data_IF_332860476676
#
_entry.id   IF_332860476676
#
_cell.length_a   1.000
_cell.length_b   1.000
_cell.length_c   1.000
_cell.angle_alpha   90.00
_cell.angle_beta   90.00
_cell.angle_gamma   90.00
#
_symmetry.space_group_name_H-M   'P 1'
#
loop_
_entity.id
_entity.type
_entity.pdbx_description
1 polymer ?
#
# COMPACT_ATOMS: atom_id res chain seq x y z
N UNK A 1 55.67 -30.49 -4.12
CA UNK A 1 54.44 -30.08 -4.53
C UNK A 1 54.62 -29.62 -6.48
N UNK A 2 53.44 -30.42 -6.52
CA UNK A 2 53.61 -30.12 -8.17
C UNK A 2 52.51 -28.87 -8.02
N UNK A 3 53.15 -28.01 -8.61
CA UNK A 3 52.45 -26.56 -8.62
C UNK A 3 51.83 -26.57 -9.95
N UNK A 4 51.79 -27.55 -10.75
CA UNK A 4 50.54 -27.39 -12.05
C UNK A 4 49.71 -28.73 -11.64
N UNK A 5 49.51 -29.37 -10.90
CA UNK A 5 48.55 -30.12 -10.36
C UNK A 5 47.55 -28.85 -9.07
N UNK A 6 48.39 -28.69 -8.82
CA UNK A 6 47.86 -27.90 -7.72
C UNK A 6 47.02 -26.26 -8.71
N UNK A 7 47.49 -25.82 -9.64
CA UNK A 7 46.62 -24.92 -10.46
C UNK A 7 45.86 -25.42 -10.81
N UNK A 8 45.97 -26.72 -11.39
CA UNK A 8 44.62 -27.20 -11.97
C UNK A 8 43.82 -27.61 -11.16
N UNK A 9 44.01 -27.93 -9.77
CA UNK A 9 43.27 -27.77 -8.71
C UNK A 9 42.63 -26.68 -8.49
N UNK A 10 43.20 -25.93 -8.11
CA UNK A 10 42.44 -24.46 -8.03
C UNK A 10 41.36 -24.20 -9.05
N UNK A 11 41.85 -24.31 -10.25
CA UNK A 11 40.66 -23.36 -11.34
C UNK A 11 39.74 -24.67 -11.34
N UNK A 12 39.53 -25.93 -11.22
CA UNK A 12 38.71 -26.62 -11.32
C UNK A 12 37.53 -26.09 -10.10
N UNK A 13 37.95 -25.72 -8.87
CA UNK A 13 37.25 -26.00 -7.75
C UNK A 13 36.71 -24.38 -7.47
N UNK A 14 37.49 -23.47 -8.31
CA UNK A 14 36.82 -21.92 -8.87
C UNK A 14 35.80 -22.42 -9.39
N UNK A 15 35.84 -23.25 -10.61
CA UNK A 15 34.44 -23.24 -11.99
C UNK A 15 33.13 -23.59 -10.83
N UNK A 16 33.69 -24.91 -10.01
CA UNK A 16 32.80 -25.37 -9.29
C UNK A 16 31.87 -24.26 -8.53
N UNK A 17 32.54 -23.37 -7.72
CA UNK A 17 32.21 -21.80 -7.05
C UNK A 17 31.48 -21.27 -7.74
N UNK A 18 31.23 -20.87 -9.15
CA UNK A 18 31.02 -20.20 -9.87
C UNK A 18 29.98 -20.98 -10.26
N UNK A 19 29.73 -22.33 -10.62
CA UNK A 19 28.73 -23.04 -11.01
C UNK A 19 27.58 -23.12 -9.74
N UNK A 20 28.07 -22.78 -8.70
CA UNK A 20 27.33 -22.97 -7.15
C UNK A 20 26.57 -22.01 -7.23
N UNK A 21 27.13 -20.75 -7.36
CA UNK A 21 26.29 -19.29 -7.80
C UNK A 21 25.60 -19.05 -8.65
N UNK A 22 26.23 -19.66 -9.40
CA UNK A 22 24.73 -19.47 -11.09
C UNK A 22 23.37 -20.37 -10.56
N UNK A 23 23.51 -21.74 -10.22
CA UNK A 23 22.35 -22.27 -9.33
C UNK A 23 21.66 -21.28 -8.63
N UNK A 24 22.45 -21.01 -7.35
CA UNK A 24 21.89 -20.05 -6.49
C UNK A 24 21.16 -19.19 -6.49
N UNK A 25 21.96 -18.68 -7.80
CA UNK A 25 21.08 -17.19 -8.50
C UNK A 25 19.59 -17.77 -9.33
N UNK A 26 19.37 -18.91 -9.81
CA UNK A 26 18.54 -19.47 -10.76
C UNK A 26 17.12 -19.65 -9.70
N UNK A 27 17.39 -19.88 -8.24
CA UNK A 27 16.15 -20.19 -7.19
C UNK A 27 15.40 -18.90 -7.08
N UNK A 28 16.13 -17.38 -7.02
CA UNK A 28 15.30 -15.89 -7.23
C UNK A 28 14.37 -15.88 -8.40
N UNK A 29 14.63 -17.13 -9.61
CA UNK A 29 13.84 -17.02 -10.70
C UNK A 29 12.44 -17.65 -10.39
N UNK A 30 12.99 -18.53 -9.42
CA UNK A 30 11.99 -19.65 -9.36
C UNK A 30 10.91 -19.26 -8.51
N UNK A 31 11.49 -18.35 -7.29
CA UNK A 31 10.78 -17.59 -5.93
C UNK A 31 9.87 -16.71 -6.44
N UNK A 32 10.10 -15.68 -7.60
CA UNK A 32 9.49 -15.32 -8.54
C UNK A 32 8.32 -15.55 -8.64
N UNK A 33 8.15 -16.93 -9.22
CA UNK A 33 6.63 -17.38 -9.95
C UNK A 33 6.32 -17.99 -8.71
N UNK A 34 6.70 -18.36 -7.68
CA UNK A 34 6.23 -19.77 -6.83
C UNK A 34 5.61 -19.07 -5.54
N UNK A 35 6.31 -17.87 -5.24
CA UNK A 35 6.53 -17.03 -4.01
C UNK A 35 7.45 -17.01 -3.24
N UNK A 36 7.27 -16.08 -2.25
CA UNK A 36 9.18 -16.18 -1.22
C UNK A 36 8.77 -16.31 -0.11
N UNK A 37 9.72 -17.51 -0.05
CA UNK A 37 10.01 -17.75 1.97
C UNK A 37 11.52 -17.42 2.06
N UNK A 38 10.69 -16.69 3.08
CA UNK A 38 12.32 -15.92 3.66
C UNK A 38 13.53 -17.06 4.20
N UNK A 39 12.86 -17.98 4.77
CA UNK A 39 14.12 -19.00 5.26
C UNK A 39 14.90 -19.35 3.88
N UNK A 40 14.30 -19.89 2.57
CA UNK A 40 14.84 -20.00 1.34
C UNK A 40 15.87 -19.41 0.99
N UNK A 41 15.23 -18.15 0.89
CA UNK A 41 16.15 -16.63 0.58
C UNK A 41 17.53 -16.65 1.36
N UNK A 42 17.04 -16.46 2.72
CA UNK A 42 17.79 -17.10 3.45
C UNK A 42 19.25 -17.54 3.61
N UNK A 43 18.64 -18.77 3.45
CA UNK A 43 19.60 -19.85 3.18
C UNK A 43 20.76 -19.91 1.61
N UNK A 44 19.85 -19.22 0.63
CA UNK A 44 20.44 -19.05 -0.82
C UNK A 44 21.79 -17.82 -0.39
N UNK A 45 20.89 -16.58 0.59
CA UNK A 45 22.14 -15.54 0.71
C UNK A 45 23.45 -16.07 1.49
N UNK A 46 23.16 -16.81 2.40
CA UNK A 46 24.24 -17.24 3.00
C UNK A 46 25.10 -18.33 2.28
N UNK A 47 24.38 -19.27 1.52
CA UNK A 47 24.85 -19.76 0.46
C UNK A 47 25.90 -18.86 -0.43
N UNK A 48 25.44 -17.77 -0.69
CA UNK A 48 26.39 -17.31 -1.95
C UNK A 48 27.53 -16.28 -0.98
N UNK A 49 27.02 -15.79 0.35
CA UNK A 49 28.08 -15.19 1.45
C UNK A 49 29.21 -16.22 1.28
N UNK A 50 28.85 -17.52 2.09
CA UNK A 50 29.94 -18.68 1.62
C UNK A 50 30.80 -18.66 0.68
N UNK A 51 30.32 -18.88 -0.78
CA UNK A 51 30.89 -18.75 -2.08
C UNK A 51 31.89 -17.97 -1.82
N UNK A 52 31.88 -16.57 -1.86
CA UNK A 52 32.21 -15.82 -2.05
C UNK A 52 33.17 -15.24 -0.92
N UNK A 53 33.08 -16.12 0.39
CA UNK A 53 34.21 -15.61 1.46
C UNK A 53 35.35 -16.95 1.12
N UNK A 54 34.87 -18.58 0.20
CA UNK A 54 35.90 -19.37 -0.17
C UNK A 54 36.73 -18.75 -0.97
N UNK A 55 35.77 -18.06 -2.08
CA UNK A 55 36.53 -17.28 -3.35
C UNK A 55 38.22 -16.50 -2.51
N UNK A 56 38.08 -16.09 -1.54
CA UNK A 56 38.60 -14.92 -0.98
C UNK A 56 39.67 -15.68 -0.17
N UNK A 57 39.67 -16.94 0.34
CA UNK A 57 40.45 -18.04 1.00
C UNK A 57 41.46 -18.61 -0.10
N UNK A 58 40.79 -18.79 -1.14
CA UNK A 58 41.26 -19.78 -1.95
C UNK A 58 42.71 -18.28 -2.95
N UNK A 59 42.01 -17.30 -3.08
CA UNK A 59 42.66 -15.95 -3.77
C UNK A 59 44.26 -15.74 -2.61
N UNK A 60 43.69 -15.55 -1.38
CA UNK A 60 44.94 -15.58 -0.49
C UNK A 60 45.97 -16.51 -0.59
N UNK A 61 45.16 -17.82 -0.55
CA UNK A 61 46.54 -19.10 -0.55
C UNK A 61 46.99 -19.13 -2.26
N UNK A 62 47.11 -18.36 -2.99
CA UNK A 62 47.17 -18.12 -4.17
C UNK A 62 48.25 -17.42 -4.16
N UNK A 63 47.61 -16.19 -3.89
CA UNK A 63 48.61 -14.56 -4.05
C UNK A 63 49.79 -15.17 -3.87
N UNK A 64 50.71 -14.29 -4.90
CA UNK A 64 52.26 -13.67 -4.43
C UNK A 64 52.49 -13.30 -2.90
N UNK A 65 50.93 -12.25 -3.23
CA UNK A 65 51.36 -11.43 -2.00
C UNK A 65 49.93 -11.41 -1.03
N UNK A 66 50.31 -12.24 0.29
CA UNK A 66 49.27 -12.61 0.67
C UNK A 66 48.74 -11.59 1.66
N UNK A 67 49.43 -10.43 2.25
CA UNK A 67 48.90 -9.81 2.92
C UNK A 67 48.18 -8.56 3.06
N UNK A 68 48.06 -8.45 1.61
CA UNK A 68 46.87 -7.61 0.87
C UNK A 68 45.82 -8.28 0.91
N UNK A 69 45.35 -9.55 0.81
CA UNK A 69 44.29 -10.57 0.56
C UNK A 69 44.14 -10.95 1.59
N UNK A 70 44.55 -11.11 2.83
CA UNK A 70 44.66 -11.32 4.23
C UNK A 70 43.49 -9.89 4.90
N UNK A 71 44.19 -8.71 4.44
CA UNK A 71 43.68 -7.51 5.24
C UNK A 71 42.59 -7.22 4.15
N UNK A 72 42.01 -7.33 2.99
CA UNK A 72 40.64 -7.24 2.32
C UNK A 72 39.89 -8.64 3.19
N UNK A 73 40.22 -9.61 3.71
CA UNK A 73 39.72 -10.64 4.49
C UNK A 73 39.03 -10.41 6.00
N UNK A 74 40.18 -9.95 6.53
CA UNK A 74 39.97 -8.81 8.06
C UNK A 74 38.97 -8.06 7.89
N UNK A 75 38.95 -6.94 6.51
CA UNK A 75 38.18 -6.23 6.56
C UNK A 75 36.86 -6.91 6.06
N UNK A 76 36.45 -8.11 5.47
CA UNK A 76 35.25 -8.36 5.15
C UNK A 76 34.87 -9.22 6.53
N UNK A 77 35.67 -9.56 7.21
CA UNK A 77 35.04 -10.00 8.23
C UNK A 77 34.67 -9.31 9.49
N UNK A 78 35.52 -7.98 9.84
CA UNK A 78 34.51 -6.96 10.34
C UNK A 78 33.61 -6.35 10.38
N UNK A 79 33.52 -6.17 8.70
CA UNK A 79 32.13 -6.06 8.04
C UNK A 79 30.79 -7.03 8.26
N UNK A 80 31.14 -7.74 8.15
CA UNK A 80 30.36 -8.91 8.24
C UNK A 80 30.28 -9.33 9.68
N UNK A 81 31.02 -8.62 11.34
CA UNK A 81 30.03 -8.86 12.35
C UNK A 81 29.56 -7.92 12.44
N UNK A 82 30.18 -6.51 11.80
CA UNK A 82 29.45 -5.46 12.72
C UNK A 82 27.99 -6.01 11.78
N UNK A 83 27.69 -6.36 10.61
CA UNK A 83 26.49 -6.40 9.88
C UNK A 83 26.04 -7.44 10.63
N UNK A 84 26.28 -8.66 11.19
CA UNK A 84 25.93 -9.63 11.97
C UNK A 84 24.87 -9.21 13.54
N UNK A 85 25.81 -8.47 13.97
CA UNK A 85 25.45 -7.52 15.90
C UNK A 85 24.10 -6.51 15.57
N UNK A 86 23.72 -6.09 14.12
CA UNK A 86 22.94 -4.78 14.01
C UNK A 86 21.20 -5.58 13.63
N UNK A 87 20.42 -5.43 14.68
CA UNK A 87 19.06 -5.59 14.55
C UNK A 87 18.98 -5.01 12.89
N UNK A 88 18.99 -3.63 12.82
CA UNK A 88 18.97 -2.77 12.08
C UNK A 88 19.28 -3.36 10.30
N UNK A 89 20.45 -3.80 10.47
CA UNK A 89 21.00 -4.19 9.13
C UNK A 89 20.41 -6.08 9.23
N UNK A 90 19.79 -6.22 9.80
CA UNK A 90 19.23 -7.68 9.79
C UNK A 90 17.62 -7.02 9.35
N UNK A 91 17.28 -5.94 9.51
CA UNK A 91 16.01 -6.00 9.17
C UNK A 91 16.35 -5.43 7.29
N UNK A 92 17.38 -4.72 7.67
CA UNK A 92 17.40 -3.88 6.22
C UNK A 92 17.34 -4.89 5.31
N UNK A 93 17.97 -6.46 5.64
CA UNK A 93 18.36 -7.17 4.29
C UNK A 93 17.45 -8.14 4.49
N UNK A 94 16.94 -8.37 5.39
CA UNK A 94 15.74 -9.63 5.49
C UNK A 94 14.39 -8.71 4.38
N UNK A 95 14.18 -7.57 4.96
CA UNK A 95 13.04 -6.94 4.76
C UNK A 95 13.37 -6.56 2.91
N UNK A 96 14.13 -6.09 2.33
CA UNK A 96 14.48 -5.95 0.80
C UNK A 96 13.86 -6.63 -0.10
N UNK A 97 13.75 -8.16 0.12
CA UNK A 97 13.25 -9.17 -1.14
C UNK A 97 11.13 -9.51 -0.75
N UNK A 98 11.24 -9.43 0.40
CA UNK A 98 9.56 -9.48 0.51
C UNK A 98 9.06 -8.30 -0.23
N UNK A 99 9.87 -6.96 0.22
CA UNK A 99 9.99 -5.74 -0.20
C UNK A 99 9.39 -5.51 -1.28
N UNK A 100 10.66 -6.35 -2.32
CA UNK A 100 10.58 -6.40 -3.67
C UNK A 100 9.33 -7.17 -4.27
N UNK A 101 9.14 -8.05 -3.75
CA UNK A 101 7.96 -9.07 -4.48
C UNK A 101 6.74 -8.14 -4.18
N UNK A 102 6.64 -7.87 -2.71
CA UNK A 102 5.41 -6.77 -2.74
C UNK A 102 5.22 -6.00 -3.82
N UNK A 103 6.09 -5.38 -3.72
CA UNK A 103 6.35 -3.94 -4.66
C UNK A 103 6.19 -4.51 -6.34
N UNK A 104 6.64 -5.73 -7.13
CA UNK A 104 6.45 -5.95 -8.41
C UNK A 104 5.27 -6.47 -8.55
N UNK A 105 4.57 -7.54 -7.56
CA UNK A 105 3.22 -7.58 -7.74
C UNK A 105 2.38 -6.39 -7.95
N UNK A 106 2.17 -5.96 -6.86
CA UNK A 106 1.53 -3.77 -6.75
C UNK A 106 1.71 -3.57 -7.64
N UNK A 107 2.96 -3.24 -8.22
CA UNK A 107 2.95 -2.65 -9.54
C UNK A 107 2.21 -2.88 -10.61
N UNK A 108 1.83 -4.41 -11.21
CA UNK A 108 1.41 -5.03 -12.44
C UNK A 108 -0.01 -5.00 -12.43
N UNK A 109 -0.56 -4.09 -10.52
CA UNK A 109 -2.28 -4.29 -11.26
C UNK A 109 -1.89 -3.08 -10.79
N UNK A 110 -1.41 -2.22 -10.10
CA UNK A 110 -1.40 -0.66 -10.31
C UNK A 110 -1.37 0.08 -11.35
N UNK A 111 -0.73 -0.24 -12.22
CA UNK A 111 -1.06 0.07 -13.94
C UNK A 111 -2.56 0.41 -14.34
N UNK A 112 -3.17 -0.49 -13.81
CA UNK A 112 -4.64 0.19 -14.44
C UNK A 112 -5.25 1.17 -13.93
N UNK A 113 -4.80 1.90 -12.77
CA UNK A 113 -5.21 2.85 -11.84
C UNK A 113 -4.71 4.03 -12.58
N UNK A 114 -3.78 4.11 -13.32
CA UNK A 114 -3.17 5.23 -13.87
C UNK A 114 -4.07 5.76 -15.10
N UNK A 115 -4.67 6.62 -15.19
CA UNK A 115 -5.25 6.87 -16.41
C UNK A 115 -4.76 7.77 -17.34
N UNK A 116 -4.68 7.19 -18.95
CA UNK A 116 -3.84 8.23 -19.65
C UNK A 116 -4.73 8.68 -21.08
N UNK A 117 -6.22 8.62 -20.69
CA UNK A 117 -6.73 8.85 -21.71
C UNK A 117 -8.15 9.55 -21.16
N UNK A 118 -9.20 10.60 -21.80
CA UNK A 118 -10.24 10.82 -21.89
C UNK A 118 -11.16 9.78 -20.47
N UNK A 119 -11.21 8.74 -21.54
CA UNK A 119 -12.04 7.74 -21.77
C UNK A 119 -11.55 6.81 -20.01
N UNK A 120 -10.54 6.39 -20.07
CA UNK A 120 -9.89 5.92 -18.78
C UNK A 120 -10.41 6.98 -17.45
N UNK A 121 -10.23 8.08 -17.77
CA UNK A 121 -10.28 9.61 -16.57
C UNK A 121 -12.12 9.17 -16.16
N UNK A 122 -12.62 9.30 -17.34
CA UNK A 122 -14.06 9.58 -17.02
C UNK A 122 -14.80 8.23 -16.48
N UNK A 123 -14.25 7.05 -16.73
CA UNK A 123 -14.54 5.41 -16.76
C UNK A 123 -13.82 5.77 -14.95
N UNK A 124 -12.54 5.94 -14.66
CA UNK A 124 -12.01 6.33 -13.10
C UNK A 124 -13.48 7.13 -11.89
N UNK A 125 -13.43 8.35 -12.63
CA UNK A 125 -14.58 9.12 -12.08
C UNK A 125 -16.09 8.53 -11.91
N UNK A 126 -16.33 7.92 -12.50
CA UNK A 126 -17.96 6.64 -12.66
C UNK A 126 -17.58 5.82 -11.73
N UNK A 127 -16.71 4.89 -11.78
CA UNK A 127 -16.26 4.37 -10.66
C UNK A 127 -15.74 4.77 -9.06
N UNK A 128 -15.24 5.54 -9.00
CA UNK A 128 -15.21 6.48 -7.90
C UNK A 128 -16.63 7.12 -7.30
N UNK A 129 -17.48 7.40 -8.12
CA UNK A 129 -18.88 7.78 -7.89
C UNK A 129 -19.77 6.93 -7.17
N UNK A 130 -19.19 6.13 -7.96
CA UNK A 130 -20.10 4.25 -7.52
C UNK A 130 -19.72 3.99 -5.60
N UNK A 131 -18.29 4.30 -5.77
CA UNK A 131 -17.62 3.96 -4.64
C UNK A 131 -18.15 5.01 -3.33
N UNK A 132 -18.24 6.56 -3.78
CA UNK A 132 -18.82 7.60 -3.05
C UNK A 132 -20.28 7.15 -2.40
N UNK A 133 -21.44 6.78 -3.56
CA UNK A 133 -22.38 6.20 -2.68
C UNK A 133 -22.61 5.21 -2.24
N UNK A 134 -21.46 4.36 -2.05
CA UNK A 134 -22.02 3.06 -0.97
C UNK A 134 -21.25 3.46 0.33
N UNK A 135 -20.26 4.40 0.22
CA UNK A 135 -19.69 4.69 1.06
C UNK A 135 -20.84 5.62 2.19
N UNK A 136 -22.07 6.31 1.34
CA UNK A 136 -22.79 6.98 2.07
C UNK A 136 -23.78 6.16 2.91
N UNK A 137 -23.76 4.90 2.55
CA UNK A 137 -24.68 3.92 3.67
C UNK A 137 -23.67 3.58 4.68
N UNK A 138 -22.31 3.46 4.15
CA UNK A 138 -21.77 3.34 5.08
C UNK A 138 -21.45 4.39 6.52
N UNK A 139 -21.41 5.58 6.22
CA UNK A 139 -21.92 6.30 6.54
C UNK A 139 -22.79 6.65 7.73
N UNK A 140 -24.15 6.13 7.77
CA UNK A 140 -25.10 5.71 8.03
C UNK A 140 -25.32 4.72 8.94
N UNK A 141 -24.86 3.73 8.24
CA UNK A 141 -24.24 2.41 9.02
C UNK A 141 -23.74 2.66 10.50
N UNK A 142 -22.74 3.54 9.92
CA UNK A 142 -21.75 4.07 11.54
C UNK A 142 -22.32 4.73 12.66
N UNK A 143 -23.26 5.69 12.21
CA UNK A 143 -24.05 6.43 12.99
C UNK A 143 -24.71 5.77 13.81
N UNK A 144 -25.60 4.88 13.27
CA UNK A 144 -26.27 3.40 13.92
C UNK A 144 -25.63 2.86 14.59
N UNK A 145 -24.52 2.34 14.66
CA UNK A 145 -23.75 1.67 15.70
C UNK A 145 -23.13 2.48 16.60
N UNK A 146 -22.73 3.69 16.70
CA UNK A 146 -22.76 4.49 17.26
C UNK A 146 -23.69 4.80 18.41
N UNK A 147 -25.35 4.51 18.14
CA UNK A 147 -26.33 4.83 18.26
C UNK A 147 -26.60 3.88 19.38
N UNK A 148 -26.05 2.68 18.91
CA UNK A 148 -26.37 1.66 20.38
C UNK A 148 -25.73 1.43 21.44
N UNK A 149 -24.50 2.52 21.83
CA UNK A 149 -24.36 2.92 23.06
C UNK A 149 -23.29 1.78 23.57
N UNK A 150 -22.84 1.01 22.40
CA UNK A 150 -21.88 -0.16 22.66
C UNK A 150 -20.92 0.16 23.30
N UNK A 151 -19.97 -0.54 24.26
CA UNK A 151 -18.56 -0.23 25.48
C UNK A 151 -17.79 0.34 23.49
N UNK A 152 -16.66 1.27 24.18
CA UNK A 152 -15.55 1.34 23.16
C UNK A 152 -14.73 0.29 22.26
N UNK A 153 -14.95 -0.99 22.68
CA UNK A 153 -14.26 -2.08 21.91
C UNK A 153 -15.29 -2.42 20.95
N UNK A 154 -16.47 -2.62 21.48
CA UNK A 154 -17.45 -3.50 20.81
C UNK A 154 -18.02 -2.84 19.29
N UNK A 155 -17.93 -1.27 19.83
CA UNK A 155 -18.25 -0.09 18.57
C UNK A 155 -17.53 0.04 17.87
N UNK A 156 -15.85 -0.14 18.16
CA UNK A 156 -14.95 0.03 17.44
C UNK A 156 -14.63 -1.57 16.51
N UNK A 157 -14.53 -2.55 16.90
CA UNK A 157 -14.94 -3.67 16.51
C UNK A 157 -15.97 -3.95 15.42
N UNK A 158 -17.39 -3.72 15.40
CA UNK A 158 -18.51 -3.07 14.84
C UNK A 158 -18.41 -2.34 13.81
N UNK A 159 -17.70 -1.31 13.90
CA UNK A 159 -17.24 -0.46 12.79
C UNK A 159 -16.42 -0.78 12.07
N UNK A 160 -15.52 -1.68 12.39
CA UNK A 160 -14.15 -2.56 11.83
C UNK A 160 -14.57 -3.52 10.90
N UNK A 161 -15.92 -3.90 11.38
CA UNK A 161 -16.14 -5.28 10.41
C UNK A 161 -17.28 -4.46 9.59
N UNK A 162 -18.22 -3.62 9.94
CA UNK A 162 -18.99 -2.75 8.71
C UNK A 162 -17.81 -2.32 7.20
N UNK A 163 -17.11 -1.47 8.15
CA UNK A 163 -16.13 -1.09 6.99
C UNK A 163 -15.33 -1.90 6.39
N UNK A 164 -14.81 -2.93 6.82
CA UNK A 164 -14.45 -4.43 6.26
C UNK A 164 -15.25 -4.53 5.10
N UNK A 165 -16.55 -4.77 5.17
CA UNK A 165 -17.81 -5.53 4.36
C UNK A 165 -17.88 -3.95 3.58
N UNK A 166 -18.60 -2.93 3.92
CA UNK A 166 -18.56 -1.84 3.27
C UNK A 166 -17.21 -1.95 2.16
N UNK A 167 -15.65 -1.41 2.21
CA UNK A 167 -14.60 -1.99 1.11
C UNK A 167 -14.52 -3.15 0.50
N UNK A 168 -14.99 -4.56 1.18
CA UNK A 168 -15.12 -5.49 0.37
C UNK A 168 -16.09 -5.62 -0.75
N UNK A 169 -17.41 -4.99 -0.25
CA UNK A 169 -18.41 -4.94 -1.60
C UNK A 169 -17.77 -3.85 -2.67
N UNK A 170 -16.94 -2.45 -2.34
CA UNK A 170 -16.83 -1.47 -2.98
C UNK A 170 -15.60 -2.83 -4.25
N UNK A 171 -15.09 -3.54 -4.12
CA UNK A 171 -14.30 -3.96 -4.47
C UNK A 171 -15.01 -5.06 -5.66
N UNK A 172 -15.96 -5.79 -4.76
CA UNK A 172 -16.62 -6.85 -5.29
C UNK A 172 -17.61 -5.99 -6.71
N UNK A 173 -18.30 -4.97 -6.70
CA UNK A 173 -18.93 -4.50 -7.50
C UNK A 173 -17.96 -3.53 -8.40
N UNK A 174 -16.97 -3.96 -8.37
CA UNK A 174 -16.00 -3.50 -9.53
C UNK A 174 -15.67 -1.51 -9.16
N UNK A 175 -16.34 -1.24 -7.92
CA UNK A 175 -15.79 0.31 -7.96
C UNK A 175 -14.83 0.28 -6.94
N UNK A 176 -14.62 1.72 -6.97
CA UNK A 176 -13.26 2.79 -6.80
C UNK A 176 -13.12 3.12 -5.50
N UNK A 177 -12.49 3.38 -4.80
CA UNK A 177 -12.56 3.85 -3.12
C UNK A 177 -10.88 4.25 -3.17
N UNK A 178 -10.54 5.41 -3.87
CA UNK A 178 -9.51 6.43 -4.04
C UNK A 178 -8.00 6.11 -2.95
N UNK A 179 -8.50 5.86 -1.69
CA UNK A 179 -7.13 5.52 -0.60
C UNK A 179 -6.41 4.52 -0.99
N UNK A 180 -7.46 3.46 -1.45
CA UNK A 180 -6.40 2.55 -2.01
C UNK A 180 -5.44 2.27 -3.12
N UNK A 181 -5.38 2.92 -3.59
CA UNK A 181 -4.34 3.17 -5.21
C UNK A 181 -3.10 3.29 -5.00
N UNK A 182 -2.79 4.65 -4.31
CA UNK A 182 -1.33 5.25 -3.73
C UNK A 182 -0.63 3.87 -3.52
N UNK A 183 -1.07 2.81 -2.57
CA UNK A 183 0.05 1.41 -2.00
C UNK A 183 0.19 0.98 -3.39
N UNK A 184 -0.53 0.75 -4.77
CA UNK A 184 -0.50 0.36 -5.58
C UNK A 184 0.13 1.07 -7.01
N UNK A 185 0.02 1.97 -7.35
CA UNK A 185 0.83 2.60 -8.36
C UNK A 185 2.39 3.31 -7.93
N UNK A 186 2.41 3.30 -6.92
CA UNK A 186 3.95 3.79 -6.20
C UNK A 186 4.66 2.58 -6.51
N UNK A 187 4.56 1.29 -6.31
CA UNK A 187 5.23 0.40 -7.04
C UNK A 187 5.45 0.62 -8.70
N UNK A 188 4.41 0.55 -8.79
CA UNK A 188 4.53 0.76 -10.62
C UNK A 188 4.97 1.87 -10.88
N UNK A 189 5.19 3.22 -10.67
CA UNK A 189 5.93 4.05 -10.83
C UNK A 189 7.17 3.91 -10.53
N UNK A 190 7.99 3.61 -9.14
CA UNK A 190 9.04 3.04 -9.09
C UNK A 190 9.47 2.02 -10.25
N UNK A 191 9.33 1.07 -10.86
CA UNK A 191 9.78 0.08 -11.80
C UNK A 191 9.83 1.01 -12.77
N UNK A 192 9.23 2.32 -13.67
CA UNK A 192 9.83 2.85 -14.70
C UNK A 192 10.53 3.90 -14.28
N UNK A 193 11.21 4.22 -12.98
CA UNK A 193 12.32 5.11 -13.23
C UNK A 193 13.57 3.74 -13.25
N UNK A 194 13.78 2.31 -13.28
CA UNK A 194 14.81 1.89 -14.25
C UNK A 194 15.06 2.12 -15.50
N UNK A 195 14.49 2.78 -16.27
CA UNK A 195 15.01 3.20 -17.98
C UNK A 195 15.00 4.25 -17.67
N UNK A 196 15.17 4.97 -16.77
CA UNK A 196 15.59 7.09 -17.15
C UNK A 196 16.93 6.76 -17.51
N UNK A 197 17.68 6.43 -18.73
CA UNK A 197 18.91 6.71 -18.63
C UNK A 197 19.42 8.06 -19.61
N UNK A 198 18.29 8.51 -20.33
CA UNK A 198 18.51 9.39 -21.45
C UNK A 198 17.81 10.13 -21.24
N UNK A 199 17.59 11.61 -21.50
CA UNK A 199 16.89 12.99 -21.66
C UNK A 199 15.28 12.89 -21.52
N UNK A 200 15.06 11.97 -22.76
CA UNK A 200 13.61 11.14 -23.36
C UNK A 200 12.80 10.76 -22.42
N UNK A 201 13.48 9.74 -21.34
CA UNK A 201 13.03 9.15 -20.16
C UNK A 201 12.48 10.15 -18.84
N UNK A 202 13.22 11.34 -18.96
CA UNK A 202 12.63 11.95 -18.03
C UNK A 202 11.37 12.88 -18.22
N UNK A 203 10.85 13.22 -19.65
CA UNK A 203 9.69 13.88 -19.81
C UNK A 203 9.02 12.67 -19.71
N UNK A 204 8.92 11.33 -20.18
CA UNK A 204 7.74 10.13 -20.20
C UNK A 204 7.60 10.23 -18.47
N UNK A 205 8.88 10.13 -17.92
CA UNK A 205 8.34 10.04 -16.39
C UNK A 205 7.48 10.81 -15.56
N UNK A 206 8.19 12.24 -16.06
CA UNK A 206 6.89 13.20 -15.82
C UNK A 206 5.65 13.15 -16.01
N UNK A 207 5.33 12.71 -17.09
CA UNK A 207 3.87 12.59 -18.06
C UNK A 207 3.44 11.18 -17.07
N UNK A 208 3.86 10.50 -16.62
CA UNK A 208 3.39 9.38 -15.84
C UNK A 208 3.18 9.67 -14.26
N UNK A 209 3.81 10.76 -13.70
CA UNK A 209 3.58 11.12 -12.32
C UNK A 209 2.37 12.50 -12.38
N UNK A 210 2.18 12.53 -13.69
CA UNK A 210 0.94 13.69 -13.77
C UNK A 210 -0.10 12.87 -14.17
N UNK A 211 -0.44 11.36 -14.91
CA UNK A 211 -1.29 10.41 -14.87
C UNK A 211 -1.75 10.36 -13.77
N UNK A 212 -0.50 9.99 -13.18
CA UNK A 212 -0.58 9.48 -11.85
C UNK A 212 -1.79 10.08 -10.71
N UNK A 213 -1.11 11.44 -10.81
CA UNK A 213 -1.65 12.44 -9.83
C UNK A 213 -3.26 12.43 -10.02
N UNK A 214 -3.40 12.92 -11.22
CA UNK A 214 -4.55 13.06 -12.44
C UNK A 214 -5.62 12.28 -11.95
N UNK A 215 -4.81 10.59 -11.79
CA UNK A 215 -5.82 9.60 -11.47
C UNK A 215 -6.40 9.48 -10.02
N UNK A 216 -5.11 9.96 -9.25
CA UNK A 216 -5.61 9.76 -8.04
C UNK A 216 -6.99 11.13 -7.86
N UNK A 217 -6.85 12.36 -7.81
CA UNK A 217 -7.50 13.43 -7.62
C UNK A 217 -8.86 12.74 -8.25
N UNK A 218 -8.51 12.41 -9.66
CA UNK A 218 -9.96 11.86 -10.38
C UNK A 218 -11.04 10.97 -9.26
N UNK A 219 -10.23 9.88 -8.72
CA UNK A 219 -10.60 9.10 -7.80
C UNK A 219 -11.80 10.23 -6.24
N UNK A 220 -10.25 10.70 -5.73
CA UNK A 220 -11.08 11.38 -4.54
C UNK A 220 -12.23 12.42 -4.64
N UNK A 221 -11.84 13.07 -5.89
CA UNK A 221 -13.14 13.99 -5.97
C UNK A 221 -14.30 12.87 -6.52
N UNK A 222 -14.41 11.87 -6.96
CA UNK A 222 -15.44 11.21 -7.35
C UNK A 222 -16.05 10.38 -6.51
N UNK A 223 -15.23 10.09 -5.44
CA UNK A 223 -15.88 9.79 -4.05
C UNK A 223 -16.23 10.69 -3.45
N UNK A 224 -15.53 12.20 -3.37
CA UNK A 224 -16.11 13.05 -2.24
C UNK A 224 -17.43 14.10 -2.77
N UNK A 225 -17.49 13.75 -4.03
CA UNK A 225 -18.42 14.53 -4.86
C UNK A 225 -20.02 14.01 -4.91
N UNK A 226 -19.90 13.12 -4.50
CA UNK A 226 -20.44 11.64 -4.83
C UNK A 226 -21.17 11.66 -3.09
N UNK A 227 -20.11 11.10 -2.50
CA UNK A 227 -20.83 11.12 -0.68
C UNK A 227 -21.81 12.01 -0.06
N UNK A 228 -21.14 13.18 -0.18
CA UNK A 228 -21.84 14.42 0.66
C UNK A 228 -23.59 14.54 -0.15
N UNK A 229 -23.59 14.53 -1.30
CA UNK A 229 -25.00 14.73 -1.70
C UNK A 229 -25.83 13.43 -1.21
N UNK A 230 -25.37 11.92 -1.53
CA UNK A 230 -25.65 10.99 -1.22
C UNK A 230 -25.91 10.79 0.33
N UNK A 231 -25.89 11.03 1.09
CA UNK A 231 -25.20 11.70 2.41
C UNK A 231 -26.30 12.75 2.82
N UNK A 232 -26.31 13.41 2.55
CA UNK A 232 -27.13 14.71 2.51
C UNK A 232 -28.92 14.25 1.96
N UNK A 233 -28.95 13.69 1.22
CA UNK A 233 -30.45 12.92 0.56
C UNK A 233 -30.81 11.59 1.86
N UNK A 234 -29.93 11.21 2.22
CA UNK A 234 -30.24 9.88 3.22
C UNK A 234 -30.50 10.64 4.25
N UNK A 235 -30.07 11.92 4.86
CA UNK A 235 -30.34 12.29 6.15
C UNK A 235 -31.37 13.20 6.25
N UNK A 236 -31.91 13.78 4.97
CA UNK A 236 -33.61 14.35 4.42
C UNK A 236 -34.24 13.39 4.51
N UNK A 237 -34.19 12.16 3.73
CA UNK A 237 -35.00 11.36 3.68
C UNK A 237 -35.20 10.36 5.36
N UNK A 238 -34.30 10.45 6.34
CA UNK A 238 -34.70 10.32 7.40
C UNK A 238 -35.57 11.45 8.04
N UNK A 239 -34.67 12.38 7.94
CA UNK A 239 -35.62 13.44 8.73
C UNK A 239 -36.96 13.76 8.09
N UNK A 240 -37.80 13.47 6.84
CA UNK A 240 -38.70 13.24 6.74
C UNK A 240 -39.45 12.20 7.02
N UNK A 241 -38.92 10.87 7.29
CA UNK A 241 -39.64 9.78 7.86
C UNK A 241 -39.57 9.59 8.98
N UNK A 242 -39.12 10.24 9.77
CA UNK A 242 -38.59 9.76 11.34
C UNK A 242 -39.29 11.17 11.92
N UNK A 243 -39.05 12.34 11.46
CA UNK A 243 -39.50 13.20 11.76
C UNK A 243 -38.48 14.30 13.20
N UNK A 244 -37.31 13.81 12.96
CA UNK A 244 -36.37 13.79 13.90
C UNK A 244 -35.05 13.75 12.68
N UNK A 245 -34.41 15.07 13.39
CA UNK A 245 -32.73 14.79 12.67
C UNK A 245 -31.60 13.56 12.86
N UNK A 246 -31.12 13.08 11.79
CA UNK A 246 -30.28 11.94 11.80
C UNK A 246 -29.38 12.18 13.20
N UNK A 247 -28.96 13.17 13.09
CA UNK A 247 -27.88 13.56 14.68
C UNK A 247 -28.75 14.58 15.00
N UNK A 248 -28.56 14.91 16.67
CA UNK A 248 -29.10 15.71 17.33
C UNK A 248 -27.93 16.97 17.33
N UNK A 249 -28.69 17.96 17.97
CA UNK A 249 -27.46 19.58 17.80
C UNK A 249 -25.87 18.79 18.30
N UNK A 250 -26.11 18.81 19.48
CA UNK A 250 -24.51 18.11 20.04
C UNK A 250 -23.58 16.90 19.42
N UNK A 251 -24.22 16.14 19.10
CA UNK A 251 -23.93 15.10 18.52
C UNK A 251 -23.30 15.65 16.91
N UNK A 252 -23.57 16.56 16.18
CA UNK A 252 -23.92 17.29 14.95
C UNK A 252 -22.19 18.01 15.28
N UNK A 253 -22.74 18.76 16.39
CA UNK A 253 -21.59 19.71 16.71
C UNK A 253 -20.08 19.09 17.02
N UNK A 254 -20.43 18.00 18.17
CA UNK A 254 -19.08 17.20 18.35
C UNK A 254 -18.55 16.39 16.88
N UNK A 255 -19.19 15.98 16.24
CA UNK A 255 -18.63 15.69 14.54
C UNK A 255 -18.00 16.55 13.68
N UNK A 256 -18.74 17.70 13.91
CA UNK A 256 -18.05 18.98 13.26
C UNK A 256 -16.64 19.42 13.69
N UNK A 257 -16.60 19.54 15.28
CA UNK A 257 -15.74 19.94 15.87
C UNK A 257 -14.47 18.79 15.56
N UNK A 258 -14.72 17.33 15.62
CA UNK A 258 -13.58 16.28 15.54
C UNK A 258 -12.85 16.07 14.34
N UNK A 259 -13.78 16.94 13.35
CA UNK A 259 -13.14 16.99 12.25
C UNK A 259 -12.48 18.65 11.55
N UNK A 260 -12.58 19.24 12.40
CA UNK A 260 -12.12 21.12 12.48
C UNK A 260 -10.58 20.62 11.97
N UNK A 261 -10.10 21.43 10.94
CA UNK A 261 -8.73 21.50 10.32
C UNK A 261 -8.24 22.42 12.06
N UNK A 262 -8.70 22.95 12.47
CA UNK A 262 -8.10 23.99 13.81
C UNK A 262 -7.60 23.14 14.77
N UNK A 263 -8.05 21.89 14.96
CA UNK A 263 -7.80 20.57 15.96
C UNK A 263 -6.56 19.66 15.28
N UNK A 264 -6.46 18.38 15.82
CA UNK A 264 -5.80 17.16 15.82
C UNK A 264 -5.80 16.62 14.07
N UNK A 265 -6.97 16.96 13.48
CA UNK A 265 -7.12 16.43 12.10
C UNK A 265 -6.25 16.40 11.34
N UNK A 266 -5.27 17.15 10.90
CA UNK A 266 -3.84 16.72 9.83
C UNK A 266 -2.90 15.40 10.25
N UNK A 267 -2.66 15.44 11.92
CA UNK A 267 -2.33 14.37 12.46
C UNK A 267 -3.10 13.12 12.19
N UNK A 268 -3.81 12.95 12.69
CA UNK A 268 -5.20 11.97 12.21
C UNK A 268 -5.20 11.44 11.01
N UNK A 269 -5.14 12.62 9.86
CA UNK A 269 -5.45 12.11 8.36
C UNK A 269 -4.21 11.14 7.77
N UNK A 270 -2.69 12.04 8.60
CA UNK A 270 -1.48 11.10 8.18
C UNK A 270 -1.66 10.07 8.81
N UNK A 271 -1.81 9.94 9.96
CA UNK A 271 -1.82 8.35 10.76
C UNK A 271 -3.17 7.58 9.77
N UNK A 272 -3.80 8.41 9.43
CA UNK A 272 -5.06 7.11 8.45
C UNK A 272 -3.94 7.10 6.86
N UNK A 273 -3.37 7.84 6.39
CA UNK A 273 -1.83 7.41 5.75
C UNK A 273 -1.15 5.90 5.51
N UNK A 274 -1.05 6.04 6.64
CA UNK A 274 0.19 5.26 7.43
C UNK A 274 -0.71 4.08 7.76
N UNK A 275 -1.77 3.63 8.18
CA UNK A 275 -2.85 2.66 7.76
C UNK A 275 -3.07 1.96 6.57
N UNK A 276 -3.29 2.63 5.82
CA UNK A 276 -3.82 2.85 4.25
C UNK A 276 -2.03 2.18 3.68
N UNK A 277 -0.93 2.77 4.33
CA UNK A 277 -0.09 1.53 3.15
C UNK A 277 0.41 0.56 4.24
N UNK A 278 0.51 0.55 5.67
CA UNK A 278 0.34 -0.73 6.50
C UNK A 278 -0.48 -1.79 6.10
N UNK A 279 -1.75 -1.69 5.42
CA UNK A 279 -2.88 -2.11 5.33
C UNK A 279 -2.25 -3.15 3.75
N UNK A 280 -1.88 -2.62 2.55
CA UNK A 280 -1.18 -2.72 1.58
C UNK A 280 0.04 -3.93 2.01
N UNK A 281 0.71 -3.84 2.52
CA UNK A 281 1.83 -4.78 3.55
C UNK A 281 1.16 -6.26 3.27
N UNK A 282 -0.18 -6.11 4.51
CA UNK A 282 -0.76 -7.25 5.16
C UNK A 282 -1.34 -8.14 3.60
N UNK A 283 -1.87 -7.08 2.68
CA UNK A 283 -2.46 -7.72 1.27
C UNK A 283 -1.27 -7.84 0.75
N UNK A 284 -0.39 -7.69 0.66
CA UNK A 284 1.14 -8.02 -0.19
C UNK A 284 1.42 -9.55 0.85
N UNK A 285 1.41 -9.59 1.63
CA UNK A 285 1.84 -10.71 2.21
C UNK A 285 0.90 -11.81 2.69
N UNK A 286 -0.63 -11.38 2.66
CA UNK A 286 -1.45 -12.67 2.28
C UNK A 286 -1.41 -13.38 1.17
N UNK A 287 -1.00 -12.51 0.21
CA UNK A 287 -1.01 -13.10 -1.48
C UNK A 287 -0.09 -14.12 -1.23
N UNK A 288 1.31 -13.43 -0.84
CA UNK A 288 2.48 -14.40 -1.08
C UNK A 288 2.13 -15.73 -0.11
N UNK A 289 1.63 -15.63 0.33
CA UNK A 289 1.10 -17.04 1.56
C UNK A 289 0.28 -17.61 0.88
N UNK A 290 -0.52 -17.13 0.17
CA UNK A 290 -1.43 -17.77 -0.81
C UNK A 290 -0.88 -18.81 -2.07
N UNK A 291 -0.02 -17.68 -2.79
CA UNK A 291 1.13 -18.38 -3.88
C UNK A 291 1.72 -19.52 -3.14
N UNK A 292 2.88 -19.26 -2.16
CA UNK A 292 3.67 -19.81 -1.24
C UNK A 292 3.00 -21.69 -0.87
N UNK A 293 2.35 -21.08 -0.32
CA UNK A 293 1.71 -22.58 0.43
C UNK A 293 0.40 -22.92 -0.62
N UNK A 294 0.64 -22.93 -1.92
CA UNK A 294 -0.53 -23.24 -3.24
C UNK A 294 -2.24 -23.54 -2.77
N UNK A 295 -2.41 -22.45 -1.99
CA UNK A 295 -4.16 -22.34 -1.63
C UNK A 295 -4.71 -22.75 -2.56
N UNK A 296 -4.60 -22.15 -3.83
CA UNK A 296 -5.08 -22.30 -5.29
C UNK A 296 -5.36 -23.67 -6.06
N UNK A 297 -4.23 -24.65 -5.36
CA UNK A 297 -4.27 -26.06 -5.62
C UNK A 297 -4.90 -26.50 -4.41
N UNK A 298 -5.03 -26.30 -3.25
CA UNK A 298 -5.40 -26.64 -2.04
C UNK A 298 -6.88 -27.15 -2.69
N UNK A 299 -7.26 -25.73 -2.54
CA UNK A 299 -8.78 -25.66 -2.86
C UNK A 299 -9.36 -25.92 -4.06
N UNK A 300 -8.87 -26.02 -4.73
CA UNK A 300 -9.18 -27.14 -6.34
C UNK A 300 -9.21 -28.58 -6.15
N UNK A 301 -8.41 -28.85 -5.50
CA UNK A 301 -8.38 -30.63 -5.28
C UNK A 301 -8.76 -31.07 -3.90
N UNK A 302 -9.23 -29.82 -2.85
CA UNK A 302 -9.68 -30.47 -1.26
C UNK A 302 -10.73 -31.37 -1.12
N UNK A 303 -10.63 -32.90 -1.10
CA UNK A 303 -12.01 -33.81 -1.22
C UNK A 303 -13.15 -33.09 -0.17
N UNK A 304 -12.82 -32.31 1.05
CA UNK A 304 -14.60 -32.21 0.98
C UNK A 304 -15.30 -30.99 0.17
N UNK A 305 -14.34 -29.66 -0.05
CA UNK A 305 -14.73 -28.80 -0.96
C UNK A 305 -15.13 -29.30 -2.43
N UNK A 306 -14.94 -30.28 -3.13
CA UNK A 306 -15.11 -31.01 -4.19
C UNK A 306 -16.03 -31.84 -3.44
N UNK A 307 -16.48 -32.39 -2.64
CA UNK A 307 -17.74 -32.67 -2.25
C UNK A 307 -18.80 -31.87 -2.13
N UNK A 308 -18.76 -30.60 -1.45
CA UNK A 308 -20.13 -29.84 -1.39
C UNK A 308 -20.14 -29.02 -2.72
N UNK A 309 -19.22 -28.58 -3.35
CA UNK A 309 -19.14 -27.44 -4.17
C UNK A 309 -19.45 -28.63 -5.88
N UNK A 310 -18.27 -29.08 -5.85
CA UNK A 310 -18.54 -30.09 -7.33
C UNK A 310 -17.04 -29.74 -7.70
N UNK A 311 -16.43 -30.34 -8.46
CA UNK A 311 -14.96 -29.96 -9.57
C UNK A 311 -14.95 -28.87 -10.13
N UNK A 312 -16.18 -28.18 -10.95
CA UNK A 312 -15.57 -27.30 -11.37
C UNK A 312 -16.19 -25.93 -10.33
N UNK A 313 -16.68 -26.19 -9.80
CA UNK A 313 -17.29 -24.70 -8.76
C UNK A 313 -15.86 -24.60 -7.59
N UNK A 314 -15.25 -25.40 -7.25
CA UNK A 314 -14.16 -25.44 -6.26
C UNK A 314 -12.65 -25.22 -7.43
N UNK A 315 -12.59 -24.91 -8.81
CA UNK A 315 -12.05 -24.69 -9.55
C UNK A 315 -12.27 -22.78 -9.74
N UNK A 316 -13.14 -22.61 -10.14
CA UNK A 316 -13.89 -21.16 -10.09
C UNK A 316 -13.48 -20.67 -8.56
N UNK A 317 -13.80 -20.96 -7.34
CA UNK A 317 -13.38 -20.58 -6.38
C UNK A 317 -12.11 -20.52 -6.09
N UNK A 318 -11.05 -21.22 -6.74
CA UNK A 318 -10.03 -20.99 -6.37
C UNK A 318 -8.86 -19.97 -7.28
N UNK A 319 -9.47 -19.96 -8.54
CA UNK A 319 -9.26 -18.75 -8.99
C UNK A 319 -9.98 -17.72 -8.84
N UNK A 320 -10.84 -17.43 -8.57
CA UNK A 320 -11.20 -15.82 -7.58
C UNK A 320 -10.85 -15.80 -6.36
N UNK A 321 -10.40 -16.52 -5.54
CA UNK A 321 -9.37 -16.28 -4.63
C UNK A 321 -8.14 -15.80 -4.74
N UNK A 322 -7.59 -16.88 -6.01
CA UNK A 322 -6.32 -16.43 -6.56
C UNK A 322 -6.13 -14.80 -6.84
N UNK A 323 -7.05 -14.10 -7.75
CA UNK A 323 -7.65 -12.95 -8.16
C UNK A 323 -7.78 -11.94 -6.49
N UNK A 324 -8.70 -12.30 -5.73
CA UNK A 324 -9.25 -11.23 -5.05
C UNK A 324 -8.55 -11.10 -3.30
N UNK A 325 -7.91 -12.47 -3.22
CA UNK A 325 -7.35 -12.74 -1.72
C UNK A 325 -6.42 -11.65 -1.42
N UNK A 326 -5.54 -10.86 -2.43
CA UNK A 326 -5.15 -9.72 -1.70
C UNK A 326 -5.67 -8.54 -1.48
N UNK A 327 -6.57 -8.65 -2.47
CA UNK A 327 -7.70 -7.09 -2.32
C UNK A 327 -8.68 -7.46 -1.11
N UNK A 328 -8.71 -8.72 -0.49
CA UNK A 328 -9.71 -9.12 0.60
C UNK A 328 -8.90 -8.50 1.93
N UNK A 329 -7.79 -9.23 2.03
CA UNK A 329 -6.45 -8.78 2.96
C UNK A 329 -6.19 -7.56 3.19
N UNK A 330 -5.93 -6.80 1.88
CA UNK A 330 -6.22 -4.80 2.26
C UNK A 330 -7.43 -4.77 3.22
N UNK A 331 -8.79 -4.77 1.72
CA UNK A 331 -9.70 -4.07 2.72
C UNK A 331 -10.97 -4.78 3.91
N UNK A 332 -10.24 -5.92 4.54
CA UNK A 332 -10.50 -6.28 5.52
C UNK A 332 -9.82 -5.64 6.92
N UNK A 333 -8.38 -5.75 6.50
CA UNK A 333 -7.22 -5.33 7.40
C UNK A 333 -7.59 -3.93 7.50
N UNK A 334 -7.66 -3.21 7.05
CA UNK A 334 -8.13 -1.62 6.43
C UNK A 334 -9.11 -1.07 7.53
N UNK A 335 -10.15 -2.04 6.99
CA UNK A 335 -11.66 -1.59 7.64
C UNK A 335 -11.48 -1.97 9.83
N UNK A 336 -10.79 -3.06 9.44
CA UNK A 336 -10.88 -3.36 11.00
C UNK A 336 -9.53 -2.86 11.58
N UNK A 337 -8.52 -2.03 10.98
CA UNK A 337 -7.56 -0.93 11.63
C UNK A 337 -8.59 0.52 11.83
N UNK A 338 -9.06 1.08 11.06
CA UNK A 338 -10.43 2.16 11.25
C UNK A 338 -10.86 2.01 12.54
N UNK A 339 -11.66 0.59 12.24
CA UNK A 339 -12.41 0.63 13.65
C UNK A 339 -12.25 0.86 15.22
N UNK A 340 -10.71 -0.32 15.01
CA UNK A 340 -10.28 -1.06 16.78
C UNK A 340 -8.94 0.16 16.77
N UNK A 341 -8.24 0.63 16.02
CA UNK A 341 -7.18 1.33 16.28
C UNK A 341 -7.70 2.88 17.47
N UNK A 342 -8.75 3.07 17.09
CA UNK A 342 -9.12 4.43 17.85
C UNK A 342 -9.34 3.80 19.30
N UNK A 343 -9.93 2.80 19.28
CA UNK A 343 -10.50 2.00 20.29
C UNK A 343 -9.59 2.09 21.53
N UNK A 344 -8.42 0.78 20.55
CA UNK A 344 -7.09 0.41 21.64
C UNK A 344 -6.27 1.85 21.83
N UNK A 345 -6.29 2.78 21.03
CA UNK A 345 -5.46 3.98 21.81
C UNK A 345 -6.54 4.93 22.39
N UNK A 346 -7.44 5.14 22.30
CA UNK A 346 -8.21 5.01 23.76
C UNK A 346 -7.91 4.25 25.19
N UNK A 347 -7.66 3.41 25.00
CA UNK A 347 -7.38 2.47 26.27
C UNK A 347 -6.37 3.05 26.97
N UNK A 348 -5.17 2.77 25.82
CA UNK A 348 -3.70 3.48 26.41
C UNK A 348 -3.74 4.71 26.90
N UNK A 349 -4.91 5.39 26.71
CA UNK A 349 -5.14 6.85 26.56
C UNK A 349 -3.99 7.89 25.50
N UNK A 350 -3.64 7.57 24.19
CA UNK A 350 -2.93 8.52 23.17
C UNK A 350 -3.85 9.27 22.35
N UNK A 351 -5.27 8.75 22.55
CA UNK A 351 -5.92 9.70 22.19
C UNK A 351 -6.32 9.72 20.68
N UNK A 352 -5.85 8.83 19.91
CA UNK A 352 -5.54 8.88 19.00
C UNK A 352 -6.67 8.16 17.87
N UNK A 353 -7.16 9.18 17.11
CA UNK A 353 -7.79 8.71 16.08
C UNK A 353 -7.80 8.67 14.47
N UNK A 354 -8.47 8.55 13.69
CA UNK A 354 -8.85 8.32 11.86
C UNK A 354 -9.69 9.04 11.35
N UNK A 355 -8.82 9.89 10.01
CA UNK A 355 -9.57 10.66 9.23
C UNK A 355 -9.08 10.33 8.03
N UNK A 356 -10.31 9.48 7.64
CA UNK A 356 -10.39 8.94 6.27
C UNK A 356 -11.32 9.87 5.33
N UNK A 357 -11.13 10.52 4.30
CA UNK A 357 -11.43 11.36 3.52
C UNK A 357 -13.07 11.46 2.85
N UNK A 358 -13.53 10.63 2.52
CA UNK A 358 -14.42 10.03 2.19
C UNK A 358 -15.74 9.71 2.92
N UNK A 359 -15.26 8.76 3.97
CA UNK A 359 -15.51 9.08 5.41
C UNK A 359 -16.25 10.13 6.24
N UNK A 360 -15.09 11.19 6.29
CA UNK A 360 -14.93 12.32 6.87
C UNK A 360 -16.06 13.62 6.13
N UNK A 361 -16.03 13.19 4.95
CA UNK A 361 -16.90 14.57 3.85
C UNK A 361 -18.44 13.85 4.14
N UNK A 362 -18.68 12.24 4.23
CA UNK A 362 -20.17 12.16 4.47
C UNK A 362 -20.81 12.52 6.01
N UNK A 363 -19.63 12.40 6.92
CA UNK A 363 -20.18 12.74 8.22
C UNK A 363 -20.47 13.75 8.44
N UNK A 364 -19.37 15.54 7.47
CA UNK A 364 -19.58 16.58 7.96
C UNK A 364 -21.01 16.77 6.59
N UNK A 365 -21.26 16.36 5.71
CA UNK A 365 -22.97 16.13 5.00
C UNK A 365 -23.47 16.37 5.62
N UNK A 366 -23.58 14.59 6.73
CA UNK A 366 -24.72 13.87 7.86
C UNK A 366 -24.91 15.31 8.95
N UNK A 367 -23.88 15.83 9.35
CA UNK A 367 -23.96 17.27 10.71
C UNK A 367 -24.12 18.27 10.34
N UNK A 368 -24.04 18.65 8.52
CA UNK A 368 -24.73 20.25 7.91
C UNK A 368 -25.86 19.99 8.00
N UNK A 369 -26.46 18.87 7.46
CA UNK A 369 -28.07 18.57 7.62
C UNK A 369 -28.62 18.11 8.43
N UNK A 370 -28.38 17.56 9.67
CA UNK A 370 -28.72 17.66 10.69
C UNK A 370 -29.25 18.67 11.73
N UNK A 371 -28.00 20.11 11.68
CA UNK A 371 -28.06 21.37 11.96
C UNK A 371 -28.61 22.65 11.42
N UNK A 372 -29.21 21.98 9.91
CA UNK A 372 -30.09 23.00 8.92
C UNK A 372 -29.56 24.01 8.81
N UNK A 373 -30.15 24.97 8.03
CA UNK A 373 -28.94 26.03 7.58
C UNK A 373 -28.48 27.10 8.26
N UNK A 374 -28.82 27.00 9.76
CA UNK A 374 -28.11 27.86 10.76
C UNK A 374 -26.74 27.02 10.40
N UNK A 375 -26.81 26.08 10.17
CA UNK A 375 -25.08 25.25 9.99
C UNK A 375 -24.12 25.92 9.14
N UNK A 376 -24.28 26.72 8.09
CA UNK A 376 -23.93 28.08 7.33
C UNK A 376 -23.07 28.46 8.12
N UNK A 377 -23.73 29.25 8.97
CA UNK A 377 -23.37 30.38 9.50
C UNK A 377 -22.06 30.16 10.70
N UNK A 378 -22.18 28.92 10.95
CA UNK A 378 -21.60 28.45 11.97
C UNK A 378 -19.60 28.19 11.80
N UNK A 379 -18.95 29.11 12.00
CA UNK A 379 -17.41 28.79 11.61
C UNK A 379 -17.09 27.35 11.64
N UNK A 380 -17.43 26.44 12.61
CA UNK A 380 -16.99 25.03 12.49
C UNK A 380 -17.06 24.35 11.35
N UNK A 381 -18.41 24.36 11.07
CA UNK A 381 -18.98 23.68 9.81
C UNK A 381 -17.72 24.25 8.53
N UNK A 382 -17.41 25.28 8.43
CA UNK A 382 -16.06 25.81 7.40
C UNK A 382 -14.50 25.27 7.56
N UNK A 383 -14.45 25.34 8.90
CA UNK A 383 -12.77 24.40 9.08
C UNK A 383 -13.18 23.15 9.31
N UNK A 384 -14.36 21.80 9.21
CA UNK A 384 -14.68 20.55 8.91
C UNK A 384 -14.12 20.95 7.32
N UNK A 385 -14.57 21.72 6.47
CA UNK A 385 -14.97 21.50 5.30
C UNK A 385 -13.54 21.76 4.73
N UNK A 386 -12.95 22.80 5.19
CA UNK A 386 -11.64 23.23 5.18
C UNK A 386 -10.75 22.33 5.05
N UNK A 387 -11.01 21.02 5.89
CA UNK A 387 -9.78 19.67 6.51
C UNK A 387 -9.99 19.06 5.82
N UNK A 388 -11.12 18.07 4.69
CA UNK A 388 -11.60 17.72 3.52
C UNK A 388 -10.55 17.40 2.95
N UNK A 389 -9.84 18.93 1.60
CA UNK A 389 -8.43 18.85 1.07
C UNK A 389 -7.74 18.34 1.65
N UNK A 390 -7.62 18.90 2.52
CA UNK A 390 -6.15 18.38 3.91
C UNK A 390 -6.28 16.92 4.26
N UNK A 391 -7.44 16.20 4.53
CA UNK A 391 -7.39 14.78 4.57
C UNK A 391 -7.11 13.68 3.48
N UNK A 392 -7.60 14.33 2.62
CA UNK A 392 -7.53 14.04 1.12
C UNK A 392 -6.45 13.70 0.68
N UNK A 393 -5.58 14.86 0.93
CA UNK A 393 -4.14 14.68 0.02
C UNK A 393 -2.70 14.12 1.36
N UNK A 394 -3.79 13.89 2.61
CA UNK A 394 -2.66 13.56 3.36
C UNK A 394 -2.68 11.38 3.29
N UNK A 395 -3.82 10.86 3.19
CA UNK A 395 -4.45 10.02 2.51
C UNK A 395 -3.81 9.15 1.74
N UNK A 396 -2.98 10.28 0.90
CA UNK A 396 -3.04 9.52 -0.49
C UNK A 396 -1.47 9.82 -0.14
N UNK A 397 -0.75 11.05 0.29
CA UNK A 397 0.79 11.47 0.01
C UNK A 397 1.42 10.77 0.71
N UNK A 398 1.23 10.67 2.49
CA UNK A 398 1.33 9.80 3.20
C UNK A 398 1.78 8.26 3.32
N UNK A 399 0.70 7.35 2.50
CA UNK A 399 0.54 5.73 1.88
C UNK A 399 1.23 5.83 0.53
N UNK A 400 1.29 6.90 -0.15
CA UNK A 400 2.46 6.95 -1.63
C UNK A 400 3.92 7.05 -1.08
N UNK A 401 4.12 8.07 -0.20
CA UNK A 401 5.57 8.35 0.25
C UNK A 401 6.16 6.75 0.74
N UNK A 402 5.46 6.25 1.86
CA UNK A 402 6.02 4.88 1.97
C UNK A 402 5.86 3.46 0.77
N UNK A 403 5.43 3.37 0.34
CA UNK A 403 4.62 2.56 -0.68
C UNK A 403 6.04 2.59 -1.79
N UNK A 404 6.17 4.03 -1.99
CA UNK A 404 7.43 4.45 -2.96
C UNK A 404 8.84 4.30 -2.59
N UNK A 405 8.71 4.61 -1.03
CA UNK A 405 10.04 4.19 -0.26
C UNK A 405 10.40 3.10 -0.29
N UNK A 406 9.30 2.27 -0.17
CA UNK A 406 9.99 0.66 0.25
C UNK A 406 10.27 0.27 -1.41
N UNK A 407 9.85 0.53 -2.43
CA UNK A 407 9.73 0.48 -4.08
C UNK A 407 11.34 0.69 -4.66
N UNK A 408 11.46 2.40 -3.87
CA UNK A 408 13.11 2.84 -3.96
C UNK A 408 14.18 1.88 -3.15
N UNK A 409 13.82 1.48 -2.29
CA UNK A 409 14.75 0.61 -1.67
C UNK A 409 15.08 -0.94 -2.11
N UNK A 410 14.04 -1.45 -2.99
CA UNK A 410 14.16 -2.57 -3.71
C UNK A 410 14.75 -2.27 -5.18
N UNK A 411 14.74 -0.75 -5.80
CA UNK A 411 15.92 -0.37 -6.74
C UNK A 411 16.45 0.75 -6.77
N UNK A 412 17.71 0.63 -6.77
CA UNK A 412 18.89 0.84 -6.24
C UNK A 412 19.26 2.37 -7.33
N UNK A 413 18.51 3.15 -6.78
CA UNK A 413 18.37 4.65 -7.67
C UNK A 413 19.37 5.38 -7.17
N UNK A 414 20.20 5.93 -8.04
CA UNK A 414 21.53 6.88 -7.59
C UNK A 414 20.93 8.47 -6.57
N UNK A 415 21.79 9.26 -6.20
CA UNK A 415 21.40 10.62 -5.49
C UNK A 415 21.21 11.41 -6.43
N UNK A 416 21.98 11.57 -7.88
CA UNK A 416 21.77 12.37 -8.47
C UNK A 416 20.47 12.39 -9.88
N UNK A 417 20.18 11.46 -10.12
CA UNK A 417 18.65 11.17 -10.90
C UNK A 417 17.50 11.71 -9.37
N UNK A 418 17.59 11.84 -8.67
CA UNK A 418 16.83 12.44 -7.70
C UNK A 418 16.32 14.04 -8.01
N UNK A 419 17.88 14.70 -7.95
CA UNK A 419 17.84 16.20 -7.90
C UNK A 419 17.28 16.22 -9.47
N UNK A 420 17.40 15.76 -10.41
CA UNK A 420 16.89 15.69 -11.98
C UNK A 420 15.46 15.76 -11.97
N UNK A 421 14.80 14.28 -11.49
CA UNK A 421 13.65 14.55 -11.43
C UNK A 421 12.46 15.04 -10.56
N UNK A 422 13.28 15.78 -9.38
CA UNK A 422 12.27 17.07 -9.03
C UNK A 422 12.44 18.05 -9.43
N UNK A 423 13.46 18.55 -10.23
CA UNK A 423 13.77 19.98 -11.42
C UNK A 423 12.55 19.71 -11.88
N UNK A 424 12.76 18.31 -12.88
CA UNK A 424 11.50 18.46 -14.10
C UNK A 424 10.41 18.57 -13.71
N UNK A 425 9.76 17.52 -11.98
CA UNK A 425 8.15 18.14 -12.18
C UNK A 425 7.97 19.57 -11.49
N UNK A 426 8.90 20.04 -11.02
CA UNK A 426 8.75 21.45 -10.03
C UNK A 426 8.55 22.23 -11.66
N UNK A 427 9.23 22.12 -12.65
CA UNK A 427 9.19 23.10 -13.95
C UNK A 427 7.66 22.54 -14.35
N UNK A 428 7.35 21.41 -14.47
CA UNK A 428 6.04 20.69 -14.91
C UNK A 428 4.92 21.58 -14.46
N UNK A 429 4.94 21.69 -12.82
CA UNK A 429 4.11 22.41 -11.97
C UNK A 429 3.99 23.60 -12.22
N UNK A 430 5.02 24.45 -12.63
CA UNK A 430 4.86 26.18 -13.08
C UNK A 430 4.41 26.28 -14.04
N UNK A 431 4.48 25.21 -15.51
CA UNK A 431 4.65 25.37 -16.53
C UNK A 431 3.03 25.23 -17.27
N UNK A 432 2.65 24.13 -16.92
CA UNK A 432 1.22 22.85 -16.89
C UNK A 432 0.76 22.75 -15.81
N UNK A 433 0.24 23.15 -14.73
CA UNK A 433 -0.50 22.52 -13.63
C UNK A 433 -1.33 21.65 -13.62
N UNK A 434 -2.29 22.64 -15.17
CA UNK A 434 -3.61 21.88 -15.34
C UNK A 434 -3.07 20.26 -15.58
N UNK A 435 -2.38 19.91 -16.12
CA UNK A 435 -1.72 18.71 -16.88
C UNK A 435 -1.91 17.68 -15.43
N UNK A 436 -1.72 17.63 -13.92
CA UNK A 436 -1.94 17.21 -13.14
C UNK A 436 -3.39 17.08 -12.58
N UNK A 437 -4.47 17.66 -13.32
CA UNK A 437 -6.15 17.58 -12.75
C UNK A 437 -6.80 17.15 -13.53
N UNK A 438 -6.59 17.66 -15.15
CA UNK A 438 -7.67 17.31 -16.02
C UNK A 438 -6.68 16.43 -17.33
N UNK A 439 -7.12 15.84 -18.22
CA UNK A 439 -6.76 15.12 -19.02
C UNK A 439 -6.57 16.52 -20.51
N UNK A 440 -5.75 16.38 -21.21
CA UNK A 440 -5.14 17.12 -22.27
C UNK A 440 -6.51 16.91 -23.49
#
# INVERSE_FOLDING_TARGET
>A
RDEAAVQAAFVAFRDRLDACRASAASVYAHLEDNGISVGLVFRVRQMRERVLRIRELLDGLMSPTPAVSIARLVGRLVQAGSERNSIRALIASNSSMLAAKVTERSAETGEHYITRDRASYRQMVRKAAGGGALTSLTVLAKFGIYALGLSAFWSGLGSGVMYAASFVAIQLLHLTLATKQPAMTAPALAARLRGIRADSGLDEFVDEVANLVRSQVAAVLGNVLVVVPAVAALAIAWQLALQRPLLDAAHAGAVLGSLSLAGPTVLFAAFTGVLLFASSLIAGWAENAFVLHRLDSAMRYNPRIGAVLGAARARRWADFMRTHISGFAANISLGLMLGLLPAVAGFFGLGLDVRHVTLSAGQIGAAAVSLGLPALQQPLLWWAVAAIPVIGALNVSVSFYFAFRLALRAHSVSLADRARIRGALRERWRSRPTSFFLPA
#
